data_IF_709620182958
#
_entry.id   IF_709620182958
#
_cell.length_a   1.000
_cell.length_b   1.000
_cell.length_c   1.000
_cell.angle_alpha   90.00
_cell.angle_beta   90.00
_cell.angle_gamma   90.00
#
_symmetry.space_group_name_H-M   'P 1'
#
loop_
_entity.id
_entity.type
_entity.pdbx_description
1 polymer ?
#
# COMPACT_ATOMS: atom_id res chain seq x y z
N UNK A 1 13.67 20.00 -2.97
CA UNK A 1 13.49 18.97 -2.85
C UNK A 1 12.56 19.00 -1.63
N UNK A 2 11.71 18.06 -1.38
CA UNK A 2 10.72 18.26 -0.41
C UNK A 2 11.49 17.29 1.07
N UNK A 3 11.35 17.93 2.22
CA UNK A 3 11.26 16.98 3.74
C UNK A 3 10.59 16.49 3.78
N UNK A 4 10.54 15.75 5.27
CA UNK A 4 9.93 14.40 5.60
C UNK A 4 8.73 15.38 5.90
N UNK A 5 8.81 16.40 6.74
CA UNK A 5 7.94 16.95 7.37
C UNK A 5 6.70 17.85 6.13
N UNK A 6 7.63 18.32 4.91
CA UNK A 6 6.60 18.73 3.91
C UNK A 6 5.77 17.32 3.29
N UNK A 7 6.19 16.35 2.97
CA UNK A 7 5.43 15.47 2.57
C UNK A 7 4.50 14.73 3.17
N UNK A 8 4.56 14.40 4.96
CA UNK A 8 3.54 14.14 5.42
C UNK A 8 2.39 15.02 5.66
N UNK A 9 2.46 16.59 5.72
CA UNK A 9 1.53 17.46 5.38
C UNK A 9 0.88 17.68 4.08
N UNK A 10 1.69 17.30 2.87
CA UNK A 10 1.30 17.30 1.67
C UNK A 10 0.10 15.85 1.80
N UNK A 11 -0.09 14.90 2.12
CA UNK A 11 -0.20 13.59 2.00
C UNK A 11 -1.77 13.79 3.14
N UNK A 12 -1.36 14.73 4.24
CA UNK A 12 -2.40 14.58 4.96
C UNK A 12 -3.56 15.14 4.48
N UNK A 13 -3.02 16.84 3.77
CA UNK A 13 -3.95 17.39 3.00
C UNK A 13 -4.95 17.13 2.34
N UNK A 14 -4.19 15.43 1.42
CA UNK A 14 -4.88 14.61 0.23
C UNK A 14 -5.77 13.87 0.73
N UNK A 15 -5.91 13.80 2.54
CA UNK A 15 -6.86 12.94 3.17
C UNK A 15 -6.45 11.55 3.68
N UNK A 16 -5.07 11.34 3.73
CA UNK A 16 -4.47 10.22 4.39
C UNK A 16 -4.81 10.66 6.07
N UNK A 17 -5.03 9.48 6.86
CA UNK A 17 -5.49 9.30 8.03
C UNK A 17 -3.85 9.72 8.31
N UNK A 18 -3.22 8.22 8.27
CA UNK A 18 -1.34 8.56 8.40
C UNK A 18 -0.63 8.35 7.30
N UNK A 19 0.34 8.89 8.02
CA UNK A 19 1.65 8.88 7.12
C UNK A 19 2.92 8.91 7.67
N UNK A 20 3.86 7.81 7.05
CA UNK A 20 5.00 7.85 7.49
C UNK A 20 5.97 7.47 6.36
N UNK A 21 7.74 8.11 6.68
CA UNK A 21 8.75 7.71 5.68
C UNK A 21 9.05 6.58 6.14
N UNK A 22 10.10 6.06 4.94
CA UNK A 22 11.06 5.53 5.56
C UNK A 22 11.90 5.01 4.45
N UNK A 23 13.11 4.35 5.14
CA UNK A 23 14.50 4.40 4.03
C UNK A 23 13.71 3.45 2.91
N UNK A 24 14.41 3.72 2.00
CA UNK A 24 14.12 2.71 0.75
C UNK A 24 15.52 1.93 1.00
N UNK A 25 15.05 0.55 1.69
CA UNK A 25 16.50 -0.77 2.04
C UNK A 25 15.95 -2.06 1.76
N UNK A 26 16.60 -2.82 0.94
CA UNK A 26 16.09 -4.30 1.49
C UNK A 26 15.25 -4.68 2.58
N UNK A 27 14.54 -5.41 2.89
CA UNK A 27 13.83 -5.90 3.95
C UNK A 27 14.09 -6.41 4.83
N UNK A 28 14.04 -6.41 6.10
CA UNK A 28 15.14 -7.40 7.20
C UNK A 28 14.36 -8.72 7.22
N UNK A 29 13.25 -8.62 6.82
CA UNK A 29 12.18 -9.61 7.00
C UNK A 29 11.91 -10.31 5.59
N UNK A 30 13.14 -10.59 5.30
CA UNK A 30 13.33 -10.93 3.34
C UNK A 30 13.36 -12.44 3.85
N UNK A 31 13.95 -13.06 4.95
CA UNK A 31 14.22 -14.98 4.48
C UNK A 31 13.05 -15.29 5.51
N UNK A 32 12.46 -14.51 6.28
CA UNK A 32 10.94 -14.55 6.60
C UNK A 32 10.39 -14.83 6.06
N UNK A 33 10.01 -13.91 5.11
CA UNK A 33 8.83 -13.85 3.99
C UNK A 33 9.09 -15.02 2.69
N UNK A 34 10.34 -15.63 2.77
CA UNK A 34 10.32 -16.43 1.72
C UNK A 34 10.28 -17.71 2.01
N UNK A 35 10.54 -18.01 3.44
CA UNK A 35 10.29 -19.34 4.50
C UNK A 35 8.74 -19.53 4.26
N UNK A 36 7.80 -18.53 4.72
CA UNK A 36 6.38 -18.02 4.19
C UNK A 36 5.89 -18.58 3.66
N UNK A 37 6.68 -17.51 1.74
CA UNK A 37 6.09 -18.57 0.74
C UNK A 37 6.28 -20.06 0.98
N UNK A 38 7.49 -20.50 1.06
CA UNK A 38 8.22 -21.95 0.37
C UNK A 38 7.63 -22.71 1.52
N UNK A 39 6.67 -22.25 2.54
CA UNK A 39 5.71 -22.80 3.15
C UNK A 39 4.40 -22.88 2.78
N UNK A 40 3.67 -22.74 1.52
CA UNK A 40 2.92 -22.36 1.13
C UNK A 40 1.49 -21.84 2.12
N UNK A 41 1.71 -21.16 3.16
CA UNK A 41 1.02 -19.85 3.71
C UNK A 41 0.24 -19.08 3.44
N UNK A 42 0.50 -18.88 1.71
CA UNK A 42 0.16 -17.31 0.87
C UNK A 42 -1.12 -18.47 1.03
N UNK A 43 -1.30 -19.76 0.72
CA UNK A 43 -2.64 -20.58 0.30
C UNK A 43 -2.79 -19.95 -1.59
N UNK A 44 -4.16 -19.69 -1.66
CA UNK A 44 -4.51 -19.41 -3.34
C UNK A 44 -3.72 -18.30 -3.65
N UNK A 45 -3.27 -17.21 -2.97
CA UNK A 45 -2.48 -15.70 -3.26
C UNK A 45 -1.23 -16.01 -3.83
N UNK A 46 -1.15 -16.57 -5.25
CA UNK A 46 -0.01 -17.42 -5.85
C UNK A 46 0.28 -15.99 -6.49
N UNK A 47 -0.06 -14.88 -6.67
CA UNK A 47 0.82 -13.42 -6.99
C UNK A 47 1.51 -12.90 -6.01
N UNK A 48 1.47 -13.67 -4.58
CA UNK A 48 2.83 -13.06 -3.62
C UNK A 48 3.89 -13.69 -4.03
N UNK A 49 4.05 -14.94 -4.40
CA UNK A 49 4.81 -15.55 -5.00
C UNK A 49 5.67 -14.96 -6.01
N UNK A 50 5.06 -13.98 -7.21
CA UNK A 50 5.66 -13.03 -8.00
C UNK A 50 6.57 -12.01 -7.80
N UNK A 51 7.41 -12.20 -8.30
CA UNK A 51 8.67 -10.51 -8.18
C UNK A 51 8.58 -10.56 -6.73
N UNK A 52 9.38 -11.67 -5.72
CA UNK A 52 9.75 -11.66 -4.65
C UNK A 52 11.06 -10.35 -4.37
N UNK A 53 11.45 -10.60 -5.14
CA UNK A 53 13.25 -9.56 -5.16
C UNK A 53 12.82 -7.92 -5.42
N UNK A 54 11.59 -7.62 -6.08
CA UNK A 54 11.24 -6.60 -6.04
C UNK A 54 9.91 -5.87 -5.02
N UNK A 55 9.80 -7.05 -4.27
CA UNK A 55 8.68 -6.98 -2.91
C UNK A 55 9.54 -6.72 -1.82
N UNK A 56 10.94 -7.23 -1.85
CA UNK A 56 11.74 -7.16 -0.45
C UNK A 56 12.54 -5.84 -0.85
N UNK A 57 12.87 -5.32 -2.09
CA UNK A 57 13.51 -4.31 -1.92
C UNK A 57 12.79 -2.93 -3.14
N UNK A 58 12.81 -2.28 -2.43
CA UNK A 58 12.37 -1.31 -3.42
C UNK A 58 13.00 -0.40 -4.22
N UNK A 59 14.31 -0.66 -3.90
CA UNK A 59 15.60 0.38 -4.74
C UNK A 59 15.50 -0.85 -5.99
N UNK A 60 15.05 -1.98 -6.14
CA UNK A 60 15.19 -2.71 -6.91
C UNK A 60 14.07 -2.28 -7.76
N UNK A 61 13.06 -1.62 -7.24
CA UNK A 61 11.75 -1.59 -8.16
C UNK A 61 11.74 0.04 -8.73
N UNK A 62 12.52 1.02 -7.63
CA UNK A 62 12.71 2.35 -8.29
C UNK A 62 14.21 2.62 -8.07
N UNK A 63 15.08 2.43 -9.25
CA UNK A 63 16.63 2.77 -9.07
C UNK A 63 16.44 4.47 -8.79
N UNK A 64 17.54 4.74 -7.54
CA UNK A 64 17.63 6.00 -6.84
C UNK A 64 16.52 6.50 -5.80
N UNK A 65 15.73 5.11 -5.34
CA UNK A 65 14.59 5.98 -4.57
C UNK A 65 15.73 5.39 -3.33
N UNK A 66 15.09 6.50 -2.34
CA UNK A 66 15.87 6.87 -1.01
C UNK A 66 14.48 6.42 -0.04
N UNK A 67 13.31 6.64 -0.43
CA UNK A 67 12.22 6.41 0.50
C UNK A 67 11.46 6.12 0.38
N UNK A 68 10.90 5.19 1.10
CA UNK A 68 9.34 4.81 0.61
C UNK A 68 8.02 5.74 1.80
N UNK A 69 7.48 6.63 1.14
CA UNK A 69 6.35 7.05 1.48
C UNK A 69 5.03 5.70 2.00
N UNK A 70 4.61 5.61 3.08
CA UNK A 70 3.81 4.89 3.53
C UNK A 70 2.31 5.59 3.98
N UNK A 71 1.58 5.79 3.37
CA UNK A 71 0.19 6.27 3.74
C UNK A 71 -1.27 4.91 4.35
N UNK A 72 -1.58 5.49 5.44
CA UNK A 72 -2.95 4.71 5.39
C UNK A 72 -4.26 6.13 5.46
N UNK A 73 -5.60 4.86 5.48
CA UNK A 73 -6.83 5.73 6.15
C UNK A 73 -7.48 4.36 7.01
N UNK A 74 -8.54 5.22 6.97
CA UNK A 74 -9.50 4.95 8.22
C UNK A 74 -10.78 4.55 7.17
N UNK A 75 -11.24 2.94 7.31
CA UNK A 75 -12.43 3.11 6.68
C UNK A 75 -13.63 2.35 7.94
N UNK A 76 -13.42 2.52 9.27
CA UNK A 76 -13.96 2.17 10.20
C UNK A 76 -15.23 3.58 10.32
N UNK A 77 -16.03 3.44 10.61
CA UNK A 77 -17.65 4.47 11.03
C UNK A 77 -18.17 3.61 12.12
N UNK A 78 -19.45 4.17 12.53
CA UNK A 78 -20.33 3.91 13.71
C UNK A 78 -20.50 2.31 13.55
N UNK A 79 -20.93 1.89 14.45
CA UNK A 79 -21.22 0.39 14.99
C UNK A 79 -22.11 -0.05 13.98
N UNK A 80 -22.26 -1.07 13.31
CA UNK A 80 -23.47 -1.43 12.41
C UNK A 80 -24.25 -2.27 13.56
N UNK A 81 -25.79 -2.21 12.68
CA UNK A 81 -27.06 -2.47 13.44
C UNK A 81 -26.74 -3.86 12.95
N UNK A 82 -27.48 -4.51 14.26
CA UNK A 82 -28.09 -5.89 14.45
C UNK A 82 -28.19 -6.68 12.94
N UNK A 83 -27.62 -7.50 12.68
CA UNK A 83 -27.91 -8.19 11.45
C UNK A 83 -29.46 -8.77 11.88
N UNK A 84 -30.34 -8.83 10.89
CA UNK A 84 -31.50 -10.01 10.66
C UNK A 84 -30.84 -11.49 10.42
N UNK A 85 -31.39 -11.98 10.98
CA UNK A 85 -31.56 -13.97 10.87
C UNK A 85 -30.94 -14.30 9.62
N UNK A 86 -30.14 -14.88 9.36
CA UNK A 86 -30.20 -15.35 7.88
C UNK A 86 -29.37 -13.94 6.92
N UNK A 87 -28.62 -13.38 7.49
CA UNK A 87 -28.24 -12.31 7.10
C UNK A 87 -26.52 -12.32 6.81
N UNK A 88 -25.82 -11.94 5.87
CA UNK A 88 -24.13 -12.04 6.20
C UNK A 88 -24.06 -10.15 6.32
N UNK A 89 -22.82 -10.21 6.17
CA UNK A 89 -21.99 -8.71 6.74
C UNK A 89 -20.53 -8.62 5.46
N UNK A 90 -20.35 -7.69 4.85
CA UNK A 90 -19.58 -7.66 3.83
C UNK A 90 -18.39 -6.74 4.76
N UNK A 91 -17.21 -7.16 4.85
CA UNK A 91 -16.35 -6.32 5.54
C UNK A 91 -15.84 -4.57 5.22
N UNK A 92 -16.02 -4.29 6.01
CA UNK A 92 -15.45 -3.18 5.88
C UNK A 92 -14.73 -2.10 4.88
N UNK A 93 -14.15 -2.86 4.68
CA UNK A 93 -13.04 -2.21 3.72
C UNK A 93 -13.53 -2.21 2.31
N UNK A 94 -14.26 -3.73 2.17
CA UNK A 94 -14.76 -4.12 0.82
C UNK A 94 -16.01 -3.40 0.68
N UNK A 95 -16.47 -2.25 1.51
CA UNK A 95 -17.73 -1.67 1.09
C UNK A 95 -17.64 -0.18 0.28
N UNK A 96 -18.56 0.18 -0.34
CA UNK A 96 -18.23 1.53 -1.28
C UNK A 96 -17.08 1.01 -2.72
N UNK A 97 -16.73 2.09 -2.78
CA UNK A 97 -15.53 2.15 -3.97
C UNK A 97 -14.31 1.25 -3.18
N UNK A 98 -13.63 0.67 -4.40
CA UNK A 98 -12.59 0.36 -4.40
C UNK A 98 -11.39 1.46 -4.25
N UNK A 99 -10.98 1.18 -2.85
CA UNK A 99 -10.13 1.68 -2.17
C UNK A 99 -8.90 1.48 -3.05
N UNK A 100 -8.08 0.58 -3.70
CA UNK A 100 -6.80 0.74 -4.18
C UNK A 100 -7.05 1.80 -4.87
N UNK A 101 -8.25 2.14 -6.01
CA UNK A 101 -8.20 3.00 -7.17
C UNK A 101 -8.42 4.21 -6.17
N UNK A 102 -9.54 4.34 -5.31
CA UNK A 102 -9.22 5.58 -4.40
C UNK A 102 -7.79 6.08 -3.77
N UNK A 103 -7.28 5.36 -2.78
CA UNK A 103 -5.82 5.62 -2.56
C UNK A 103 -5.14 6.09 -3.94
N UNK A 104 -4.91 5.44 -4.78
CA UNK A 104 -4.17 5.77 -5.75
C UNK A 104 -4.17 7.04 -6.59
N UNK A 105 -5.80 7.42 -6.43
CA UNK A 105 -6.07 8.92 -7.31
C UNK A 105 -5.19 9.76 -6.34
N UNK A 106 -5.57 9.49 -5.14
CA UNK A 106 -5.09 10.82 -3.81
C UNK A 106 -3.41 10.95 -3.95
N UNK A 107 -2.79 9.39 -3.98
CA UNK A 107 -1.67 9.61 -4.18
C UNK A 107 -0.85 10.17 -5.28
N UNK A 108 -1.60 10.28 -6.38
CA UNK A 108 -1.15 10.90 -8.04
C UNK A 108 -1.25 12.28 -7.34
N UNK A 109 -2.53 12.96 -7.06
CA UNK A 109 -2.99 13.97 -6.49
C UNK A 109 -1.71 14.88 -5.43
N UNK A 110 -1.25 14.47 -5.09
CA UNK A 110 -0.20 14.57 -3.74
C UNK A 110 0.60 15.13 -4.32
N UNK A 111 1.20 13.68 -5.40
CA UNK A 111 2.82 13.58 -5.69
C UNK A 111 3.05 14.53 -7.39
N UNK A 112 3.61 15.76 -6.96
CA UNK A 112 3.66 16.66 -8.62
C UNK A 112 4.05 15.48 -9.36
N UNK A 113 4.03 15.43 -10.77
CA UNK A 113 4.19 14.64 -11.82
C UNK A 113 5.99 14.83 -12.05
N UNK A 114 6.50 15.62 -11.25
CA UNK A 114 7.96 15.37 -11.59
C UNK A 114 8.67 14.37 -10.14
N UNK A 115 7.61 14.03 -9.07
CA UNK A 115 8.51 13.28 -8.16
C UNK A 115 7.49 11.39 -8.39
N UNK A 116 7.17 11.59 -9.41
CA UNK A 116 6.47 10.11 -9.62
C UNK A 116 7.33 9.48 -10.55
N UNK A 117 8.05 8.75 -10.78
CA UNK A 117 8.36 7.63 -11.53
C UNK A 117 7.66 6.87 -11.04
N UNK A 118 6.56 6.35 -11.81
CA UNK A 118 5.93 5.26 -11.65
C UNK A 118 6.60 4.20 -12.72
N UNK A 119 7.11 3.03 -12.32
CA UNK A 119 7.84 2.08 -13.50
C UNK A 119 6.07 1.58 -14.20
N UNK A 120 6.82 1.93 -15.51
CA UNK A 120 5.91 1.61 -16.51
C UNK A 120 4.85 0.41 -16.24
N UNK A 121 3.90 0.34 -16.39
CA UNK A 121 2.74 -0.65 -16.05
C UNK A 121 3.27 -1.50 -16.96
N UNK A 122 3.95 -2.39 -16.74
CA UNK A 122 4.31 -3.96 -17.55
C UNK A 122 2.85 -4.41 -16.73
N UNK A 123 2.04 -4.30 -17.49
CA UNK A 123 1.07 -5.83 -17.61
C UNK A 123 1.23 -6.35 -18.83
N UNK A 124 1.58 -7.10 -18.57
CA UNK A 124 0.87 -8.31 -19.92
C UNK A 124 0.93 -9.57 -18.93
#
# INVERSE_FOLDING_TARGET
MLNTKQVVSLCKEHGFSLVGVADARKSKWSTEFEQWLQSGKHGEMAWLANNVSLRLDPTLFVEGARSVICVADRYGGAEDEPLPPRHGRIARYARGSDYHKVMKKRLLLAAPESAWRSPANTQD
#
